data_IF_986070180432
#
_entry.id   IF_986070180432
#
_cell.length_a   1.000
_cell.length_b   1.000
_cell.length_c   1.000
_cell.angle_alpha   90.00
_cell.angle_beta   90.00
_cell.angle_gamma   90.00
#
_symmetry.space_group_name_H-M   'P 1'
#
loop_
_entity.id
_entity.type
_entity.pdbx_description
1 polymer ?
#
# COMPACT_ATOMS: atom_id res chain seq x y z
N UNK A 1 -19.23 -5.73 64.58
CA UNK A 1 -20.12 -4.99 63.70
C UNK A 1 -19.47 -4.70 62.50
N UNK A 2 -19.92 -5.40 61.53
CA UNK A 2 -19.20 -5.58 60.24
C UNK A 2 -20.17 -4.39 59.27
N UNK A 3 -19.58 -3.27 59.11
CA UNK A 3 -20.55 -2.15 58.78
C UNK A 3 -20.53 -2.28 56.88
N UNK A 4 -21.59 -2.83 56.18
CA UNK A 4 -22.00 -2.95 54.96
C UNK A 4 -21.65 -1.52 54.03
N UNK A 5 -20.31 -1.03 53.40
CA UNK A 5 -20.77 0.05 52.46
C UNK A 5 -21.62 -0.14 51.60
N UNK A 6 -22.34 0.59 51.66
CA UNK A 6 -23.54 0.67 50.30
C UNK A 6 -23.11 1.45 49.35
N UNK A 7 -22.44 0.94 48.13
CA UNK A 7 -22.22 1.71 47.12
C UNK A 7 -23.05 2.25 46.20
N UNK A 8 -23.79 3.51 46.68
CA UNK A 8 -24.44 4.22 45.52
C UNK A 8 -24.33 3.98 44.30
N UNK A 9 -25.09 3.29 43.06
CA UNK A 9 -25.21 3.23 41.57
C UNK A 9 -24.86 4.53 41.19
N UNK A 10 -23.69 5.56 40.69
CA UNK A 10 -23.59 6.32 39.48
C UNK A 10 -24.69 6.86 38.99
N UNK A 11 -25.37 8.00 39.07
CA UNK A 11 -26.32 8.07 37.86
C UNK A 11 -26.16 8.04 36.68
N UNK A 12 -26.45 6.91 35.94
CA UNK A 12 -26.57 6.74 34.84
C UNK A 12 -26.42 8.18 33.60
N UNK A 13 -25.52 8.70 32.75
CA UNK A 13 -24.78 9.28 32.22
C UNK A 13 -25.63 9.47 31.16
N UNK A 14 -27.03 10.20 31.51
CA UNK A 14 -27.95 10.42 30.31
C UNK A 14 -26.90 10.61 29.32
N UNK A 15 -26.93 10.44 28.25
CA UNK A 15 -26.00 10.96 26.77
C UNK A 15 -27.43 11.72 26.09
N UNK A 16 -27.13 13.17 26.67
CA UNK A 16 -27.44 14.42 25.78
C UNK A 16 -27.62 13.87 24.25
N UNK A 17 -29.22 13.94 23.77
CA UNK A 17 -29.36 13.85 22.39
C UNK A 17 -29.75 15.26 22.15
N UNK A 18 -29.06 15.78 21.41
CA UNK A 18 -29.15 17.69 21.61
C UNK A 18 -30.55 17.16 20.20
N UNK A 19 -31.39 18.37 20.35
CA UNK A 19 -32.99 18.31 20.09
C UNK A 19 -32.34 18.55 18.79
N UNK A 20 -32.69 18.38 17.74
CA UNK A 20 -32.21 18.37 16.50
C UNK A 20 -33.27 19.17 15.98
N UNK A 21 -33.23 20.62 15.47
CA UNK A 21 -33.97 21.43 14.67
C UNK A 21 -34.15 20.87 13.68
N UNK A 22 -34.84 21.76 13.11
CA UNK A 22 -35.68 21.26 11.23
C UNK A 22 -33.96 22.33 10.70
N UNK A 23 -33.20 22.80 11.09
CA UNK A 23 -32.18 23.30 10.59
C UNK A 23 -30.55 22.66 10.79
N UNK A 24 -30.76 21.42 11.82
CA UNK A 24 -29.75 20.40 12.12
C UNK A 24 -30.22 19.58 11.02
N UNK A 25 -31.46 19.22 11.34
CA UNK A 25 -32.07 17.88 10.09
C UNK A 25 -31.91 18.83 8.40
N UNK A 26 -31.86 19.74 8.62
CA UNK A 26 -31.50 19.86 6.83
C UNK A 26 -29.80 20.14 6.42
N UNK A 27 -29.26 20.72 7.46
CA UNK A 27 -27.68 20.69 7.65
C UNK A 27 -27.47 19.21 7.52
N UNK A 28 -27.90 18.44 8.21
CA UNK A 28 -27.16 16.50 7.69
C UNK A 28 -27.78 16.25 6.61
N UNK A 29 -29.19 16.69 6.19
CA UNK A 29 -29.97 16.06 4.78
C UNK A 29 -28.53 16.60 3.51
N UNK A 30 -28.45 17.77 3.46
CA UNK A 30 -27.21 18.41 2.96
C UNK A 30 -25.96 17.77 2.83
N UNK A 31 -25.71 17.87 4.01
CA UNK A 31 -23.86 17.26 4.55
C UNK A 31 -24.34 15.73 3.49
N UNK A 32 -25.28 14.80 3.62
CA UNK A 32 -25.16 13.22 3.77
C UNK A 32 -25.50 13.84 1.94
N UNK A 33 -26.12 14.28 1.11
CA UNK A 33 -26.16 14.27 -0.08
C UNK A 33 -25.01 14.89 -1.06
N UNK A 34 -24.20 15.71 -0.39
CA UNK A 34 -22.69 16.45 -0.80
C UNK A 34 -21.72 14.83 -0.86
N UNK A 35 -21.83 14.46 0.75
CA UNK A 35 -21.19 13.07 0.51
C UNK A 35 -21.29 11.74 -0.27
N UNK A 36 -22.41 11.99 -0.21
CA UNK A 36 -22.87 10.88 -1.46
C UNK A 36 -22.51 10.99 -2.86
N UNK A 37 -22.84 12.24 -3.02
CA UNK A 37 -22.39 12.89 -4.31
C UNK A 37 -21.06 12.44 -4.62
N UNK A 38 -20.22 12.90 -3.89
CA UNK A 38 -18.50 12.35 -3.73
C UNK A 38 -18.47 11.15 -3.72
N UNK A 39 -19.07 10.33 -2.72
CA UNK A 39 -18.75 8.84 -3.00
C UNK A 39 -19.70 8.37 -4.27
N UNK A 40 -20.18 8.44 -5.34
CA UNK A 40 -21.21 8.58 -6.54
C UNK A 40 -19.49 8.98 -7.36
N UNK A 41 -19.33 9.85 -7.69
CA UNK A 41 -18.18 10.46 -8.66
C UNK A 41 -16.75 9.88 -8.24
N UNK A 42 -16.37 9.39 -7.29
CA UNK A 42 -15.08 8.91 -6.94
C UNK A 42 -15.29 7.43 -7.34
N UNK A 43 -16.47 6.97 -6.97
CA UNK A 43 -16.71 5.18 -6.91
C UNK A 43 -16.60 5.18 -8.67
N UNK A 44 -17.99 5.66 -9.40
CA UNK A 44 -17.80 5.70 -10.94
C UNK A 44 -17.16 5.06 -11.57
N UNK A 45 -16.06 6.04 -11.58
CA UNK A 45 -14.31 5.75 -12.51
C UNK A 45 -14.16 3.77 -12.09
N UNK A 46 -14.07 3.91 -10.94
CA UNK A 46 -13.68 2.24 -10.77
C UNK A 46 -14.69 0.96 -11.12
N UNK A 47 -16.07 1.29 -10.53
CA UNK A 47 -16.95 0.95 -11.23
C UNK A 47 -17.43 0.75 -12.93
N UNK A 48 -16.88 1.64 -13.87
CA UNK A 48 -16.82 1.75 -15.33
C UNK A 48 -16.02 0.80 -15.65
N UNK A 49 -15.06 0.73 -15.48
CA UNK A 49 -13.79 0.42 -15.57
C UNK A 49 -13.82 -1.47 -15.27
N UNK A 50 -14.49 -1.99 -14.38
CA UNK A 50 -15.10 -3.09 -13.88
C UNK A 50 -16.27 -3.24 -14.78
N UNK A 51 -17.23 -2.49 -15.16
CA UNK A 51 -18.28 -3.25 -16.25
C UNK A 51 -17.74 -3.21 -17.77
N UNK A 52 -16.86 -1.95 -17.92
CA UNK A 52 -16.44 -2.25 -19.30
C UNK A 52 -15.33 -3.39 -19.73
N UNK A 53 -14.66 -4.19 -18.80
CA UNK A 53 -14.00 -5.04 -18.50
C UNK A 53 -14.60 -6.33 -18.85
N UNK A 54 -16.16 -6.43 -18.66
CA UNK A 54 -16.90 -7.64 -18.74
C UNK A 54 -17.96 -7.25 -19.73
N UNK A 55 -17.64 -6.12 -20.50
CA UNK A 55 -18.57 -6.19 -22.00
C UNK A 55 -18.13 -6.72 -22.84
N UNK A 56 -18.70 -7.11 -24.22
CA UNK A 56 -18.38 -7.13 -25.15
C UNK A 56 -17.29 -6.00 -25.94
N UNK A 57 -16.32 -6.21 -26.69
CA UNK A 57 -15.66 -5.50 -27.11
C UNK A 57 -15.99 -4.68 -28.40
N UNK A 58 -17.14 -4.75 -29.15
CA UNK A 58 -17.70 -4.38 -30.14
C UNK A 58 -18.96 -3.61 -29.57
N UNK A 59 -19.79 -3.69 -28.78
CA UNK A 59 -20.47 -3.41 -28.02
C UNK A 59 -20.51 -2.08 -27.14
N UNK A 60 -19.00 -2.49 -26.60
CA UNK A 60 -18.66 -1.50 -26.19
C UNK A 60 -18.07 0.07 -26.57
N UNK A 61 -17.17 -0.44 -27.89
CA UNK A 61 -17.03 0.46 -28.49
C UNK A 61 -17.98 1.51 -29.46
N UNK A 62 -19.23 1.04 -29.50
CA UNK A 62 -20.38 1.73 -29.87
C UNK A 62 -21.31 2.26 -29.19
N UNK A 63 -20.49 2.06 -27.78
CA UNK A 63 -21.27 2.98 -26.43
C UNK A 63 -20.61 4.18 -26.07
N UNK A 64 -20.66 5.02 -26.45
CA UNK A 64 -19.73 6.38 -26.08
C UNK A 64 -20.25 7.26 -24.60
N UNK A 65 -21.13 6.94 -24.19
CA UNK A 65 -21.95 7.24 -23.01
C UNK A 65 -21.80 6.62 -21.65
N UNK A 66 -22.85 7.27 -20.68
CA UNK A 66 -22.56 7.06 -19.36
C UNK A 66 -22.86 5.13 -19.15
N UNK A 67 -22.35 4.34 -18.28
CA UNK A 67 -22.48 2.52 -18.46
C UNK A 67 -22.87 2.53 -16.96
N UNK A 68 -24.30 1.61 -16.21
CA UNK A 68 -24.62 1.15 -15.63
C UNK A 68 -24.31 -0.59 -15.49
N UNK A 69 -24.47 -1.24 -16.68
CA UNK A 69 -24.37 -2.30 -16.89
C UNK A 69 -23.47 -2.71 -17.93
N UNK A 70 -23.26 -3.63 -17.97
CA UNK A 70 -22.17 -4.23 -19.32
C UNK A 70 -23.33 -4.25 -20.57
N UNK A 71 -22.27 -4.11 -21.71
CA UNK A 71 -23.19 -4.35 -23.04
C UNK A 71 -23.08 -5.39 -23.31
N UNK A 72 -23.67 -6.34 -23.55
CA UNK A 72 -23.13 -8.15 -23.38
C UNK A 72 -21.88 -8.44 -22.66
N UNK A 73 -22.22 -9.58 -22.44
CA UNK A 73 -21.43 -10.02 -21.64
C UNK A 73 -20.40 -11.02 -22.14
N UNK A 74 -19.05 -10.44 -22.11
CA UNK A 74 -17.91 -11.31 -22.34
C UNK A 74 -16.64 -11.48 -21.43
N UNK A 75 -16.21 -12.52 -21.31
CA UNK A 75 -14.87 -12.55 -20.89
C UNK A 75 -13.63 -13.16 -21.59
N UNK A 76 -13.94 -12.51 -22.86
CA UNK A 76 -12.54 -13.04 -24.07
C UNK A 76 -11.63 -11.81 -23.72
N UNK A 77 -11.75 -10.73 -23.13
CA UNK A 77 -10.78 -10.12 -22.15
C UNK A 77 -9.95 -10.42 -21.17
N UNK A 78 -10.64 -11.07 -20.70
CA UNK A 78 -10.00 -11.62 -19.01
C UNK A 78 -8.81 -13.00 -19.73
N UNK A 79 -9.52 -13.89 -20.38
CA UNK A 79 -8.64 -14.72 -21.09
C UNK A 79 -7.68 -14.54 -21.40
N UNK A 80 -7.78 -13.34 -22.59
CA UNK A 80 -6.42 -12.80 -23.61
C UNK A 80 -5.28 -12.03 -22.28
N UNK A 81 -5.88 -11.62 -21.61
CA UNK A 81 -4.98 -11.83 -20.19
C UNK A 81 -4.24 -12.36 -19.26
N UNK A 82 -5.07 -13.56 -19.00
CA UNK A 82 -4.53 -14.11 -18.21
C UNK A 82 -3.56 -15.50 -19.35
N UNK A 83 -3.85 -15.59 -20.66
CA UNK A 83 -3.24 -16.26 -21.54
C UNK A 83 -1.96 -15.76 -21.87
N UNK A 84 -1.74 -14.57 -21.44
CA UNK A 84 -0.35 -13.76 -21.70
C UNK A 84 0.80 -13.68 -20.94
N UNK A 85 1.94 -15.02 -21.81
CA UNK A 85 2.62 -15.18 -20.54
C UNK A 85 3.42 -14.18 -19.45
N UNK A 86 3.59 -12.90 -20.24
CA UNK A 86 4.08 -12.05 -19.53
C UNK A 86 3.17 -11.17 -18.70
N UNK A 87 2.05 -11.65 -18.67
CA UNK A 87 0.90 -11.19 -17.43
C UNK A 87 1.19 -12.35 -16.30
N UNK A 88 1.67 -13.65 -16.50
CA UNK A 88 1.87 -14.59 -15.99
C UNK A 88 3.19 -14.14 -14.70
N UNK A 89 4.16 -14.25 -15.50
CA UNK A 89 5.58 -13.80 -15.20
C UNK A 89 5.82 -12.75 -14.66
N UNK A 90 5.02 -12.01 -14.75
CA UNK A 90 5.01 -10.22 -14.11
C UNK A 90 4.42 -10.29 -12.79
N UNK A 91 2.84 -11.20 -12.71
CA UNK A 91 2.72 -11.45 -11.30
C UNK A 91 3.40 -12.08 -10.28
N UNK A 92 4.43 -13.58 -10.65
CA UNK A 92 5.39 -13.69 -10.01
C UNK A 92 6.09 -13.25 -9.86
N UNK A 93 6.98 -11.80 -10.41
CA UNK A 93 8.18 -11.39 -10.56
C UNK A 93 7.37 -10.00 -9.19
N UNK A 94 6.33 -9.38 -9.28
CA UNK A 94 5.98 -8.34 -8.70
C UNK A 94 5.78 -9.53 -7.01
N UNK A 95 5.28 -10.47 -6.86
CA UNK A 95 5.02 -11.48 -5.56
C UNK A 95 6.41 -11.58 -4.91
N UNK A 96 7.17 -11.65 -5.79
CA UNK A 96 9.05 -12.39 -4.74
C UNK A 96 9.44 -10.72 -4.53
N UNK A 97 9.43 -9.61 -5.49
CA UNK A 97 9.65 -8.36 -5.47
C UNK A 97 8.86 -7.94 -3.81
N UNK A 98 7.60 -8.25 -3.95
CA UNK A 98 6.69 -7.32 -2.63
C UNK A 98 7.06 -8.58 -1.47
N UNK A 99 7.47 -9.87 -1.58
CA UNK A 99 7.25 -10.32 -0.38
C UNK A 99 8.94 -10.49 0.24
N UNK A 100 10.06 -10.74 -0.73
CA UNK A 100 11.00 -10.52 -0.67
C UNK A 100 11.75 -9.32 0.08
N UNK A 101 11.21 -8.17 -0.75
CA UNK A 101 11.77 -7.15 -0.48
C UNK A 101 11.07 -6.05 0.59
N UNK A 102 9.84 -6.58 1.42
CA UNK A 102 8.90 -6.16 2.23
C UNK A 102 9.94 -6.82 3.58
N UNK A 103 10.31 -7.72 3.68
CA UNK A 103 10.91 -8.96 4.34
C UNK A 103 12.03 -8.39 4.51
N UNK A 104 12.77 -7.77 4.07
CA UNK A 104 14.15 -7.26 3.75
C UNK A 104 14.22 -6.11 4.08
N UNK A 105 13.18 -5.26 3.54
CA UNK A 105 13.16 -3.67 4.04
C UNK A 105 12.96 -3.79 5.71
N UNK A 106 11.67 -4.74 6.14
CA UNK A 106 11.30 -5.17 8.21
C UNK A 106 12.40 -5.01 8.36
N UNK A 107 13.51 -6.22 8.15
CA UNK A 107 14.34 -6.58 8.98
C UNK A 107 15.40 -5.50 9.00
N UNK A 108 15.83 -5.18 7.77
CA UNK A 108 16.49 -3.15 8.39
C UNK A 108 16.12 -2.05 8.77
N UNK A 109 14.98 -2.00 8.79
CA UNK A 109 14.24 -1.16 9.28
C UNK A 109 13.55 -1.01 10.82
N UNK A 110 13.54 -2.32 11.40
CA UNK A 110 13.72 -2.78 12.52
C UNK A 110 14.89 -2.68 13.41
N UNK A 111 15.92 -3.33 12.77
CA UNK A 111 17.32 -2.92 13.18
C UNK A 111 17.88 -2.03 13.42
N UNK A 112 17.45 -0.77 12.27
CA UNK A 112 18.27 0.59 12.67
C UNK A 112 17.00 1.22 13.45
N UNK A 113 15.46 1.20 13.36
CA UNK A 113 14.74 1.64 14.26
C UNK A 113 15.02 1.45 15.77
N UNK A 114 15.63 0.17 16.15
CA UNK A 114 15.95 -0.49 17.41
C UNK A 114 17.20 0.34 17.52
N UNK A 115 17.90 0.18 16.86
CA UNK A 115 19.29 0.69 17.16
C UNK A 115 19.31 2.52 17.37
N UNK A 116 18.39 3.33 16.92
CA UNK A 116 18.19 4.46 17.06
C UNK A 116 17.40 4.90 18.11
N UNK A 117 16.37 3.97 18.47
CA UNK A 117 15.51 3.98 19.94
C UNK A 117 16.57 4.20 20.94
N UNK A 118 17.50 3.61 21.25
CA UNK A 118 18.38 3.41 22.11
C UNK A 118 19.60 5.19 22.36
N UNK A 119 18.95 5.09 24.04
CA UNK A 119 19.82 6.44 24.67
C UNK A 119 21.27 6.68 24.66
N UNK A 120 21.71 4.99 24.22
CA UNK A 120 23.14 4.68 24.32
C UNK A 120 24.12 4.92 23.22
N UNK A 121 23.03 5.16 21.82
CA UNK A 121 23.65 5.75 20.69
C UNK A 121 24.90 6.68 20.54
N UNK A 122 26.20 7.03 20.67
CA UNK A 122 26.52 7.88 20.21
C UNK A 122 26.32 9.05 19.02
N UNK A 123 25.81 9.76 19.74
CA UNK A 123 25.47 10.68 18.27
C UNK A 123 24.33 10.76 17.41
N UNK A 124 23.63 10.06 18.60
CA UNK A 124 21.87 9.49 17.69
C UNK A 124 20.92 10.69 16.41
N UNK A 125 21.44 11.79 17.61
CA UNK A 125 20.81 13.29 16.81
C UNK A 125 21.53 13.50 15.70
N UNK A 126 22.82 13.07 15.60
CA UNK A 126 23.06 13.70 14.10
C UNK A 126 23.03 12.63 13.51
N UNK A 127 23.06 11.34 13.61
CA UNK A 127 22.37 10.62 12.76
C UNK A 127 21.20 10.99 12.33
N UNK A 128 19.80 11.18 13.17
CA UNK A 128 18.28 11.54 12.94
C UNK A 128 18.46 12.91 12.21
N UNK A 129 19.36 13.98 12.10
CA UNK A 129 19.41 15.26 11.30
C UNK A 129 19.77 14.61 9.61
N UNK A 130 20.75 13.56 9.85
CA UNK A 130 21.77 12.84 8.61
C UNK A 130 20.15 12.12 7.90
N UNK A 131 19.59 11.22 8.22
CA UNK A 131 18.43 10.72 8.26
C UNK A 131 17.15 11.76 7.84
N UNK A 132 16.10 12.10 8.27
CA UNK A 132 16.00 13.54 7.88
C UNK A 132 16.21 14.31 6.71
N UNK A 133 17.72 14.45 6.85
CA UNK A 133 18.29 15.45 5.39
C UNK A 133 18.15 14.16 4.25
N UNK A 134 17.99 13.40 4.64
CA UNK A 134 18.29 12.47 3.12
C UNK A 134 16.21 12.39 2.40
N UNK A 135 15.43 12.87 2.96
CA UNK A 135 14.07 12.64 2.86
C UNK A 135 13.93 14.60 2.35
N UNK A 136 14.77 15.34 2.03
CA UNK A 136 14.40 16.60 1.13
C UNK A 136 15.52 16.42 0.53
N UNK A 137 16.29 16.10 0.38
CA UNK A 137 17.82 16.36 -0.40
C UNK A 137 17.68 14.55 -0.81
N UNK A 138 17.68 14.42 -2.61
CA UNK A 138 18.26 13.10 -3.12
C UNK A 138 18.71 13.52 -4.29
N UNK A 139 20.04 12.47 -4.32
CA UNK A 139 20.62 12.32 -5.80
C UNK A 139 20.43 12.55 -6.86
N UNK A 140 19.07 12.45 -7.01
CA UNK A 140 18.37 12.22 -8.28
C UNK A 140 18.41 11.17 -9.05
N UNK A 141 17.91 10.85 -10.13
CA UNK A 141 17.72 9.89 -11.24
C UNK A 141 19.15 9.50 -11.75
N UNK A 142 19.77 10.23 -12.37
CA UNK A 142 21.20 9.96 -12.75
C UNK A 142 21.79 9.87 -11.68
N UNK A 143 22.19 9.98 -10.74
CA UNK A 143 22.91 9.57 -9.96
C UNK A 143 22.67 8.22 -9.17
N UNK A 144 21.62 8.00 -8.60
CA UNK A 144 20.85 6.49 -8.62
C UNK A 144 21.26 5.50 -9.73
N UNK A 145 21.23 5.77 -11.27
CA UNK A 145 21.13 4.84 -12.01
C UNK A 145 23.03 4.76 -12.71
N UNK A 146 23.37 5.72 -12.06
CA UNK A 146 25.24 5.25 -12.19
C UNK A 146 25.28 4.20 -11.07
N UNK A 147 25.00 4.38 -10.12
CA UNK A 147 25.32 3.71 -9.13
C UNK A 147 24.65 2.53 -8.70
N UNK A 148 23.59 2.08 -9.26
CA UNK A 148 22.95 0.57 -9.74
C UNK A 148 23.83 -0.26 -10.71
N UNK A 149 24.25 0.70 -10.94
CA UNK A 149 25.00 0.29 -13.13
C UNK A 149 26.36 -0.07 -12.02
N UNK A 150 27.03 0.69 -11.41
CA UNK A 150 28.52 0.45 -10.97
C UNK A 150 28.51 -0.75 -10.00
N UNK A 151 27.49 -0.96 -9.49
CA UNK A 151 27.54 -2.41 -8.69
C UNK A 151 27.04 -3.34 -8.91
N UNK A 152 27.02 -3.45 -10.35
CA UNK A 152 26.20 -4.90 -12.02
C UNK A 152 25.17 -4.56 -11.21
N UNK A 153 23.70 -4.14 -10.50
CA UNK A 153 22.63 -4.54 -10.00
C UNK A 153 21.45 -4.75 -11.34
N UNK A 154 21.91 -3.61 -12.11
CA UNK A 154 21.47 -3.48 -13.47
C UNK A 154 20.54 -4.84 -14.13
N UNK A 155 19.56 -5.05 -14.10
CA UNK A 155 18.41 -6.06 -14.96
C UNK A 155 18.53 -7.32 -13.98
N UNK A 156 18.37 -6.83 -12.44
CA UNK A 156 17.74 -7.76 -11.71
C UNK A 156 17.10 -7.84 -10.42
N UNK A 157 16.13 -8.24 -10.07
CA UNK A 157 15.04 -8.06 -9.01
C UNK A 157 15.89 -7.09 -7.87
N UNK A 158 17.16 -7.20 -7.69
CA UNK A 158 17.60 -6.17 -6.74
C UNK A 158 18.18 -5.09 -7.12
N UNK A 159 17.95 -4.60 -7.92
CA UNK A 159 18.20 -3.32 -8.83
C UNK A 159 17.13 -2.60 -8.40
N UNK A 160 15.49 -3.12 -7.95
CA UNK A 160 14.47 -2.53 -7.72
C UNK A 160 14.16 -2.22 -5.63
N UNK A 161 14.69 -3.22 -5.29
CA UNK A 161 14.94 -3.75 -3.65
C UNK A 161 16.08 -3.05 -3.16
N UNK A 162 17.30 -3.27 -3.63
CA UNK A 162 18.22 -2.77 -2.74
C UNK A 162 18.43 -1.35 -2.45
N UNK A 163 18.55 -0.02 -3.52
CA UNK A 163 18.14 0.87 -3.37
C UNK A 163 17.35 1.76 -2.51
N UNK A 164 15.85 0.55 -2.45
CA UNK A 164 15.03 1.60 -1.43
C UNK A 164 14.99 0.52 -0.05
N UNK A 165 15.64 -0.15 -0.03
CA UNK A 165 15.88 -1.38 1.38
C UNK A 165 15.01 -1.10 2.82
N UNK A 166 15.60 0.93 2.98
CA UNK A 166 15.17 1.69 4.00
C UNK A 166 14.38 3.26 3.50
N UNK A 167 13.64 3.28 3.84
CA UNK A 167 12.84 4.18 3.98
C UNK A 167 12.87 5.60 5.07
N UNK A 168 13.07 6.56 5.18
CA UNK A 168 13.41 7.48 6.14
C UNK A 168 12.72 7.69 7.02
N UNK A 169 11.22 7.85 6.21
CA UNK A 169 9.67 8.11 6.63
C UNK A 169 9.11 6.73 7.36
N UNK A 170 9.57 5.41 7.04
CA UNK A 170 9.35 4.17 7.48
C UNK A 170 10.41 3.85 9.30
N UNK A 171 11.35 4.41 9.03
CA UNK A 171 12.28 4.52 10.22
C UNK A 171 11.48 5.04 11.21
N UNK A 172 11.51 6.95 11.01
CA UNK A 172 10.85 7.35 11.99
C UNK A 172 9.94 6.82 12.41
N UNK A 173 8.74 6.61 11.95
CA UNK A 173 7.51 5.67 12.64
C UNK A 173 7.44 4.78 13.47
N UNK A 174 8.57 4.09 13.00
CA UNK A 174 8.57 2.72 13.72
C UNK A 174 9.69 3.07 15.11
N UNK A 175 10.60 3.88 14.56
CA UNK A 175 11.30 4.48 16.14
C UNK A 175 10.84 5.07 16.80
N UNK A 176 9.74 5.40 16.32
CA UNK A 176 8.36 6.44 17.54
C UNK A 176 7.93 5.61 18.11
N UNK A 177 7.45 4.23 17.57
CA UNK A 177 6.80 3.07 18.12
C UNK A 177 7.67 2.87 19.44
N UNK A 178 8.98 2.14 19.03
CA UNK A 178 10.11 1.45 19.80
C UNK A 178 10.67 2.21 21.10
N UNK A 179 10.44 3.66 20.57
CA UNK A 179 10.43 4.99 22.09
C UNK A 179 9.63 4.71 22.61
N UNK A 180 8.21 4.66 22.71
CA UNK A 180 6.90 4.43 23.19
C UNK A 180 7.10 3.20 24.33
N UNK A 181 7.65 2.08 24.15
CA UNK A 181 7.67 0.72 24.97
C UNK A 181 8.47 0.99 26.14
N UNK A 182 8.03 1.44 27.64
CA UNK A 182 8.58 1.48 28.75
C UNK A 182 9.86 0.46 28.85
N UNK A 183 11.05 1.51 29.44
CA UNK A 183 11.85 0.68 30.00
C UNK A 183 12.18 -0.22 30.71
N UNK A 184 11.14 -0.38 31.38
CA UNK A 184 11.15 -1.45 32.61
C UNK A 184 11.18 -3.04 31.90
N UNK A 185 10.61 -2.87 30.84
CA UNK A 185 10.45 -4.42 30.03
C UNK A 185 12.25 -4.34 29.57
N UNK A 186 12.68 -4.13 28.98
CA UNK A 186 14.38 -4.17 28.58
C UNK A 186 15.69 -4.09 29.16
N UNK A 187 14.97 -3.42 31.06
CA UNK A 187 16.18 -3.26 32.01
C UNK A 187 15.51 -4.88 32.31
N UNK A 188 14.17 -5.18 32.39
CA UNK A 188 13.98 -6.66 33.31
C UNK A 188 14.67 -7.70 32.23
N UNK A 189 14.12 -8.29 31.09
CA UNK A 189 15.17 -8.26 29.67
C UNK A 189 16.61 -9.11 30.04
N UNK A 190 17.51 -7.77 30.19
CA UNK A 190 18.79 -7.56 30.37
C UNK A 190 19.15 -8.44 31.98
N UNK A 191 18.51 -8.32 32.84
CA UNK A 191 18.94 -8.99 34.26
C UNK A 191 18.44 -10.36 33.83
N UNK A 192 17.50 -10.94 33.13
CA UNK A 192 17.60 -12.24 32.83
C UNK A 192 18.58 -12.85 31.72
N UNK A 193 19.86 -11.87 31.78
CA UNK A 193 20.97 -12.38 30.22
C UNK A 193 20.37 -12.23 29.37
N UNK A 194 19.50 -11.39 28.44
CA UNK A 194 19.05 -11.22 27.16
C UNK A 194 20.22 -10.56 27.02
N UNK A 195 20.47 -10.88 25.03
CA UNK A 195 21.41 -9.77 24.45
C UNK A 195 20.64 -8.43 23.62
N UNK A 196 21.17 -8.27 22.80
CA UNK A 196 20.30 -7.06 21.98
C UNK A 196 19.17 -7.78 21.13
N UNK A 197 19.37 -8.53 20.33
CA UNK A 197 18.91 -9.27 19.19
C UNK A 197 18.00 -9.71 20.28
N UNK A 198 17.75 -10.63 21.10
CA UNK A 198 16.68 -11.39 21.73
C UNK A 198 15.52 -10.40 22.32
N UNK A 199 16.02 -8.97 22.84
CA UNK A 199 15.37 -8.02 23.05
C UNK A 199 14.85 -7.23 22.23
N UNK A 200 14.79 -7.11 21.37
CA UNK A 200 14.49 -6.84 19.69
C UNK A 200 13.26 -7.59 19.50
N UNK A 201 13.88 -9.36 19.31
CA UNK A 201 12.70 -10.19 18.68
C UNK A 201 11.79 -10.69 19.58
N UNK A 202 11.66 -10.88 20.97
CA UNK A 202 11.34 -11.03 21.82
C UNK A 202 10.28 -9.77 22.70
N UNK A 203 10.78 -8.57 22.53
CA UNK A 203 10.35 -7.90 23.39
C UNK A 203 9.90 -6.32 22.59
N UNK A 204 10.52 -6.21 22.13
CA UNK A 204 10.09 -5.10 20.73
C UNK A 204 9.36 -5.20 19.89
N UNK A 205 9.65 -6.33 18.93
CA UNK A 205 8.53 -6.67 18.06
C UNK A 205 7.37 -7.28 18.20
N UNK A 206 7.02 -7.90 19.31
CA UNK A 206 5.54 -8.29 19.72
C UNK A 206 5.44 -7.20 20.04
N UNK A 207 5.67 -6.53 21.06
CA UNK A 207 5.03 -5.15 21.45
C UNK A 207 4.83 -3.97 20.52
N UNK A 208 5.59 -4.00 19.14
CA UNK A 208 5.56 -3.07 18.28
C UNK A 208 4.37 -3.85 16.98
N UNK A 209 4.29 -4.43 16.86
CA UNK A 209 3.82 -5.79 15.78
C UNK A 209 2.84 -4.58 15.07
N UNK A 210 1.37 -3.97 15.85
CA UNK A 210 0.99 -3.31 14.76
C UNK A 210 1.24 -2.06 14.07
N UNK A 211 2.55 -1.28 14.61
CA UNK A 211 3.16 -0.10 13.86
C UNK A 211 3.86 -0.98 12.90
N UNK A 212 5.04 -2.30 13.10
CA UNK A 212 5.52 -3.25 12.04
C UNK A 212 4.95 -3.68 10.90
N UNK A 213 3.50 -4.32 11.38
CA UNK A 213 2.30 -4.61 10.20
C UNK A 213 1.94 -3.11 9.39
N UNK A 214 1.79 -2.11 9.71
CA UNK A 214 1.65 -0.86 9.35
C UNK A 214 2.75 -0.38 8.42
N UNK A 215 3.89 -0.37 8.84
CA UNK A 215 4.87 0.02 7.75
C UNK A 215 5.75 -1.27 6.82
N UNK A 216 5.00 -2.64 7.26
CA UNK A 216 5.27 -3.10 6.45
C UNK A 216 4.28 -3.39 5.06
N UNK A 217 2.80 -3.28 5.92
CA UNK A 217 1.98 -2.60 3.97
C UNK A 217 2.76 -1.65 3.33
N UNK A 218 3.31 -0.11 4.08
CA UNK A 218 3.83 0.69 2.84
C UNK A 218 4.57 0.09 2.33
N UNK A 219 5.60 -0.60 2.58
CA UNK A 219 6.60 -1.16 2.23
C UNK A 219 5.96 -1.62 0.80
N UNK A 220 5.56 -3.06 1.34
CA UNK A 220 4.54 -4.14 0.02
C UNK A 220 3.76 -3.32 -0.89
N UNK A 221 2.65 -2.08 -0.57
CA UNK A 221 2.11 -1.05 -1.22
C UNK A 221 3.56 -0.37 -2.46
N UNK A 222 4.63 0.29 -1.49
CA UNK A 222 5.54 0.66 -2.61
C UNK A 222 6.00 -0.50 -3.88
N UNK A 223 6.41 -1.50 -3.47
CA UNK A 223 6.82 -2.61 -4.53
C UNK A 223 5.74 -2.86 -5.52
N UNK A 224 4.60 -2.95 -4.76
CA UNK A 224 2.97 -3.39 -5.85
C UNK A 224 3.12 -2.65 -7.13
N UNK A 225 3.32 -1.02 -6.68
CA UNK A 225 2.90 0.08 -7.14
C UNK A 225 4.07 0.70 -8.20
N UNK A 226 5.52 -0.21 -8.05
CA UNK A 226 6.96 0.30 -8.52
C UNK A 226 7.00 0.16 -9.85
N UNK A 227 6.02 0.58 -10.55
CA UNK A 227 6.87 0.48 -11.92
C UNK A 227 8.01 1.10 -12.93
N UNK A 228 8.17 2.70 -11.98
CA UNK A 228 9.35 3.68 -12.75
C UNK A 228 10.40 3.44 -12.73
N UNK A 229 10.98 2.48 -11.34
CA UNK A 229 12.40 2.03 -11.49
C UNK A 229 12.54 0.76 -12.23
N UNK A 230 11.66 0.24 -12.16
CA UNK A 230 11.75 -1.34 -12.98
C UNK A 230 11.19 -0.92 -14.70
N UNK A 231 10.96 -0.10 -14.77
CA UNK A 231 11.42 0.53 -16.52
C UNK A 231 12.75 0.67 -16.49
N UNK A 232 13.36 1.86 -15.94
CA UNK A 232 14.80 2.01 -16.19
C UNK A 232 16.05 1.36 -15.37
N UNK A 233 15.83 0.07 -14.73
CA UNK A 233 16.52 -0.77 -14.52
C UNK A 233 16.57 -2.11 -15.03
N UNK A 234 15.19 -2.59 -15.82
CA UNK A 234 15.10 -3.93 -16.28
C UNK A 234 15.35 -3.49 -17.53
N UNK A 235 16.03 -4.35 -18.21
CA UNK A 235 16.11 -4.90 -19.76
C UNK A 235 15.47 -6.04 -20.17
N UNK A 236 15.46 -7.03 -19.26
CA UNK A 236 14.68 -8.34 -19.37
C UNK A 236 13.59 -8.32 -19.54
N UNK A 237 12.18 -8.73 -20.05
CA UNK A 237 11.09 -8.64 -20.20
C UNK A 237 10.67 -9.84 -19.56
N UNK A 238 11.33 -10.68 -19.45
CA UNK A 238 10.89 -11.82 -18.52
C UNK A 238 11.19 -11.57 -16.58
N UNK A 239 11.84 -10.09 -16.28
CA UNK A 239 11.77 -10.40 -15.00
C UNK A 239 10.84 -8.67 -14.93
N UNK A 240 10.31 -8.48 -15.46
CA UNK A 240 9.08 -7.14 -15.52
C UNK A 240 8.16 -7.60 -14.53
N UNK A 241 7.97 -6.77 -13.64
CA UNK A 241 6.68 -6.79 -12.32
C UNK A 241 5.27 -6.41 -12.95
N UNK A 242 4.39 -6.68 -12.78
CA UNK A 242 2.69 -6.55 -13.51
C UNK A 242 2.35 -4.83 -14.30
N UNK A 243 2.79 -4.16 -13.13
CA UNK A 243 2.60 -2.66 -13.31
C UNK A 243 3.39 -1.75 -14.16
N UNK A 244 4.71 -3.05 -14.50
CA UNK A 244 5.62 -2.73 -15.50
C UNK A 244 4.77 -3.17 -17.10
N UNK A 245 4.24 -4.45 -16.83
CA UNK A 245 3.43 -5.23 -17.79
C UNK A 245 2.62 -4.66 -18.26
N UNK A 246 1.29 -3.99 -17.14
CA UNK A 246 0.23 -2.90 -17.61
C UNK A 246 0.68 -2.18 -18.30
N UNK A 247 1.52 -1.65 -17.85
CA UNK A 247 1.60 0.24 -18.58
C UNK A 247 1.81 -0.04 -19.92
N UNK A 248 2.95 -1.13 -20.17
CA UNK A 248 3.15 -1.73 -21.80
C UNK A 248 2.28 -1.89 -22.51
N UNK A 249 1.31 -2.55 -22.22
CA UNK A 249 0.18 -3.06 -22.69
C UNK A 249 -0.72 -1.69 -22.64
N UNK A 250 -0.83 -0.82 -21.69
CA UNK A 250 -1.93 0.46 -21.73
C UNK A 250 -1.12 1.12 -23.06
N UNK A 251 0.25 1.57 -23.46
CA UNK A 251 0.94 2.42 -24.15
C UNK A 251 0.86 1.73 -25.37
N UNK A 252 0.98 0.80 -25.78
CA UNK A 252 1.37 -0.40 -27.24
C UNK A 252 -0.04 -0.18 -27.81
N UNK A 253 -1.64 -0.55 -27.08
CA UNK A 253 -2.47 -0.74 -27.38
C UNK A 253 -3.01 0.67 -28.24
N UNK A 254 -2.60 1.83 -27.85
CA UNK A 254 -2.39 3.01 -28.59
C UNK A 254 -1.70 3.58 -29.52
N UNK A 255 -0.79 2.79 -29.97
CA UNK A 255 0.08 2.23 -31.28
C UNK A 255 -0.21 1.49 -32.18
N UNK A 256 -0.68 0.63 -32.44
CA UNK A 256 -1.51 -0.61 -33.47
C UNK A 256 -2.94 -0.20 -33.45
N UNK A 257 -3.79 1.14 -33.28
CA UNK A 257 -4.54 1.40 -33.79
C UNK A 257 -4.51 2.91 -34.89
N UNK A 258 -3.08 2.75 -35.33
CA UNK A 258 -3.32 3.02 -36.76
C UNK A 258 -2.98 2.82 -37.83
N UNK A 259 -2.99 1.49 -38.07
CA UNK A 259 -3.11 0.30 -38.79
C UNK A 259 -4.27 0.28 -39.34
N UNK A 260 -4.92 0.42 -40.27
CA UNK A 260 -6.13 -0.15 -41.45
C UNK A 260 -7.46 -1.04 -41.31
N UNK A 261 -8.13 -0.77 -41.80
CA UNK A 261 -9.73 -1.16 -42.13
C UNK A 261 -10.21 -2.70 -41.76
N UNK A 262 -9.53 -3.55 -41.13
CA UNK A 262 -9.93 -4.62 -40.44
C UNK A 262 -9.83 -4.18 -39.06
N UNK A 263 -9.65 -3.37 -38.52
CA UNK A 263 -8.88 -2.82 -37.11
C UNK A 263 -10.14 -2.65 -36.20
N UNK A 264 -11.55 -2.24 -36.28
CA UNK A 264 -12.55 -2.35 -35.37
C UNK A 264 -12.59 -3.36 -34.64
N UNK A 265 -12.71 -4.41 -34.95
CA UNK A 265 -12.82 -5.54 -33.70
C UNK A 265 -11.55 -5.57 -32.65
N UNK A 266 -10.52 -5.10 -33.79
CA UNK A 266 -9.03 -5.57 -32.46
C UNK A 266 -8.74 -4.48 -31.50
N UNK A 267 -9.11 -3.30 -32.24
CA UNK A 267 -9.36 -2.00 -31.48
C UNK A 267 -10.28 -1.79 -30.22
N UNK A 268 -11.68 -2.47 -30.60
CA UNK A 268 -12.31 -2.71 -29.50
C UNK A 268 -11.78 -3.86 -28.38
N UNK A 269 -11.59 -4.51 -29.37
CA UNK A 269 -10.59 -5.87 -28.11
C UNK A 269 -9.24 -5.40 -27.29
N UNK A 270 -8.35 -4.67 -27.78
CA UNK A 270 -7.32 -4.15 -27.09
C UNK A 270 -7.64 -2.85 -26.21
N UNK A 271 -8.42 -2.19 -26.58
CA UNK A 271 -9.78 -1.30 -25.34
C UNK A 271 -10.05 -2.40 -24.23
N UNK A 272 -10.72 -3.38 -24.37
CA UNK A 272 -10.71 -4.29 -23.33
C UNK A 272 -10.06 -4.69 -22.20
N UNK A 273 -9.22 -5.29 -23.46
CA UNK A 273 -8.01 -5.98 -22.89
C UNK A 273 -7.14 -5.19 -21.76
N UNK A 274 -6.69 -3.49 -22.07
CA UNK A 274 -6.63 -2.59 -20.77
C UNK A 274 -7.85 -2.07 -19.68
N UNK A 275 -8.79 -2.55 -20.10
CA UNK A 275 -9.59 -2.39 -18.52
C UNK A 275 -9.36 -4.02 -17.94
N UNK A 276 -9.65 -5.10 -18.58
CA UNK A 276 -9.60 -6.24 -18.01
C UNK A 276 -7.93 -5.97 -17.35
N UNK A 277 -7.17 -5.75 -17.69
CA UNK A 277 -5.72 -5.47 -17.15
C UNK A 277 -5.77 -4.89 -15.94
N UNK A 278 -6.26 -4.08 -16.08
CA UNK A 278 -5.91 -3.35 -14.78
C UNK A 278 -7.36 -3.69 -13.53
N UNK A 279 -8.10 -4.35 -14.03
CA UNK A 279 -9.19 -5.24 -12.86
C UNK A 279 -8.31 -6.29 -12.43
N UNK A 280 -7.55 -7.22 -12.85
CA UNK A 280 -6.60 -8.15 -12.58
C UNK A 280 -5.44 -7.87 -11.96
N UNK A 281 -4.89 -6.67 -12.01
CA UNK A 281 -3.52 -5.76 -11.22
C UNK A 281 -4.39 -5.43 -10.44
N UNK A 282 -5.77 -4.66 -9.88
CA UNK A 282 -5.71 -4.40 -8.89
C UNK A 282 -6.41 -5.17 -7.55
N UNK A 283 -6.94 -6.61 -8.13
CA UNK A 283 -7.57 -7.62 -7.41
C UNK A 283 -6.57 -7.67 -6.41
N UNK A 284 -5.37 -8.19 -6.70
CA UNK A 284 -4.44 -8.30 -5.34
C UNK A 284 -4.84 -7.42 -4.24
N UNK A 285 -4.51 -6.55 -4.68
CA UNK A 285 -3.99 -4.98 -3.55
C UNK A 285 -5.57 -4.96 -3.06
N UNK A 286 -6.61 -4.76 -3.15
CA UNK A 286 -7.86 -5.04 -3.00
C UNK A 286 -8.66 -6.13 -2.16
N UNK A 287 -8.08 -7.76 -2.02
CA UNK A 287 -8.26 -8.72 -1.80
C UNK A 287 -6.91 -8.80 -0.47
N UNK A 288 -5.57 -8.33 0.06
CA UNK A 288 -5.05 -8.28 1.18
C UNK A 288 -5.53 -6.99 2.06
N UNK A 289 -6.66 -5.91 1.87
CA UNK A 289 -7.25 -4.87 2.55
C UNK A 289 -7.99 -5.36 3.69
N UNK A 290 -8.94 -6.31 3.71
CA UNK A 290 -9.70 -6.57 4.71
C UNK A 290 -8.77 -7.01 5.96
N UNK A 291 -7.30 -7.88 5.39
CA UNK A 291 -6.43 -8.49 6.38
C UNK A 291 -5.71 -7.13 6.67
N UNK A 292 -5.73 -6.45 6.40
CA UNK A 292 -4.92 -5.22 6.82
C UNK A 292 -5.69 -4.10 7.76
N UNK A 293 -6.90 -4.20 7.25
CA UNK A 293 -8.23 -3.44 8.25
C UNK A 293 -8.08 -3.40 10.01
N UNK A 294 -7.97 -4.77 10.31
CA UNK A 294 -8.16 -5.13 11.92
C UNK A 294 -6.81 -4.95 12.24
N UNK A 295 -5.73 -4.57 11.67
CA UNK A 295 -4.40 -3.94 12.47
C UNK A 295 -4.49 -2.46 12.28
N UNK A 296 -5.11 -1.41 11.49
CA UNK A 296 -5.45 -0.07 11.55
C UNK A 296 -6.53 0.16 12.43
N UNK A 297 -7.47 -0.40 12.79
CA UNK A 297 -8.11 -0.01 13.81
C UNK A 297 -7.46 -0.48 15.07
N UNK A 298 -7.20 -1.28 15.40
CA UNK A 298 -6.35 -1.41 17.00
C UNK A 298 -5.10 -0.36 16.68
N UNK A 299 -4.56 0.16 16.10
CA UNK A 299 -3.15 1.00 15.84
C UNK A 299 -3.78 2.47 16.09
N UNK A 300 -5.18 3.05 15.63
CA UNK A 300 -5.51 4.32 15.89
C UNK A 300 -6.32 4.40 17.34
N UNK A 301 -6.92 3.55 17.53
CA UNK A 301 -7.50 3.35 18.76
C UNK A 301 -6.26 3.41 20.28
N UNK A 302 -5.26 2.88 20.27
CA UNK A 302 -4.21 2.87 21.04
C UNK A 302 -3.25 4.52 21.20
N UNK A 303 -3.58 4.83 19.78
CA UNK A 303 -2.52 6.30 19.91
C UNK A 303 -3.84 7.62 20.20
N UNK A 304 -5.14 7.58 20.36
CA UNK A 304 -6.26 8.16 21.19
C UNK A 304 -6.55 8.38 22.50
N UNK A 305 -5.72 7.36 22.78
CA UNK A 305 -6.01 7.33 24.65
C UNK A 305 -4.64 7.55 25.03
N UNK A 306 -4.71 8.76 25.17
CA UNK A 306 -3.74 9.81 26.27
C UNK A 306 -4.51 11.08 26.51
N UNK A 307 -5.59 11.07 27.31
CA UNK A 307 -5.69 12.30 28.22
C UNK A 307 -6.17 11.44 29.52
#
# INVERSE_FOLDING_TARGET
>A
MTTRVLIRPEPAIRAWRPRQGWGSAAFDAANAAVLLALCFITFYPFYYVLIASLSDPVALMANRGFMLLPRGFSLEAFQRVWDNPMVRSGFFNTLVIVVGGTALNLVLTCCGAYALSRRRLPLEKAFMVLIVFTMFFSGGLVPNYLLVRDLGLLNSRWAIVLPFAVSAWNLIILRAAFNAVPKDYEEAARIDGAGDFTILLRVYVPLCMPTIAVVGLFYAVSHWNGYFYSMIYLSDRDLFPIQLVLREILVSGSTDSMMTGEAIGREALSNTIKYATVVVATIPVLAVYPFLQRWFVKGVLTGGIKE
#
